data_IF_870920631706
#
_entry.id   IF_870920631706
#
_cell.length_a   1.000
_cell.length_b   1.000
_cell.length_c   1.000
_cell.angle_alpha   90.00
_cell.angle_beta   90.00
_cell.angle_gamma   90.00
#
_symmetry.space_group_name_H-M   'P 1'
#
loop_
_entity.id
_entity.type
_entity.pdbx_description
1 polymer ?
#
# COMPACT_ATOMS: atom_id res chain seq x y z
N UNK A 1 10.61 9.23 9.03
CA UNK A 1 10.24 8.09 8.82
C UNK A 1 8.84 7.94 8.84
N UNK A 2 8.05 7.12 8.03
CA UNK A 2 6.77 7.50 8.10
C UNK A 2 6.17 6.16 8.30
N UNK A 3 5.87 5.85 9.80
CA UNK A 3 5.34 4.81 10.10
C UNK A 3 4.22 3.88 9.64
N UNK A 4 3.46 5.00 8.45
CA UNK A 4 2.71 4.52 7.70
C UNK A 4 2.55 3.55 6.64
N UNK A 5 4.05 4.13 6.46
CA UNK A 5 4.84 2.85 4.95
C UNK A 5 5.01 1.68 5.82
N UNK A 6 5.18 1.54 6.92
CA UNK A 6 5.56 0.01 7.65
C UNK A 6 4.40 -0.53 8.13
N UNK A 7 3.01 0.35 7.87
CA UNK A 7 1.91 -0.08 8.36
C UNK A 7 0.98 -0.52 7.09
N UNK A 8 1.50 0.02 5.89
CA UNK A 8 0.82 -0.88 4.82
C UNK A 8 1.46 -1.64 4.43
N UNK A 9 2.79 -1.77 4.40
CA UNK A 9 3.52 -2.96 3.95
C UNK A 9 3.20 -4.44 4.82
N UNK A 10 2.89 -4.06 6.09
CA UNK A 10 2.35 -5.32 7.38
C UNK A 10 1.13 -5.96 6.23
N UNK A 11 0.15 -4.79 6.49
CA UNK A 11 -1.25 -5.18 6.37
C UNK A 11 -1.07 -5.57 4.87
N UNK A 12 -0.12 -5.35 3.61
CA UNK A 12 -0.21 -6.11 2.25
C UNK A 12 0.47 -7.79 2.38
N UNK A 13 0.98 -7.06 3.24
CA UNK A 13 1.70 -8.72 3.53
C UNK A 13 0.84 -10.03 3.76
N UNK A 14 -0.69 -9.63 4.38
CA UNK A 14 -1.37 -10.41 4.75
C UNK A 14 -2.76 -10.52 3.32
N UNK A 15 -2.57 -9.93 2.55
CA UNK A 15 -3.34 -9.64 1.85
C UNK A 15 -3.61 -8.65 0.75
N UNK A 16 -4.02 -8.14 -0.58
CA UNK A 16 -4.27 -6.96 -1.29
C UNK A 16 -5.22 -6.51 -0.81
N UNK A 17 -5.02 -5.03 -0.86
CA UNK A 17 -5.97 -3.95 -0.18
C UNK A 17 -6.23 -2.61 -1.22
N UNK A 18 -7.22 -2.61 -1.10
CA UNK A 18 -7.28 -1.40 -1.78
C UNK A 18 -7.01 0.18 -0.90
N UNK A 19 -6.97 1.12 -1.81
CA UNK A 19 -6.85 2.49 -1.42
C UNK A 19 -8.02 3.13 0.35
N UNK A 20 -9.08 2.14 -0.71
CA UNK A 20 -9.89 2.81 0.65
C UNK A 20 -9.98 2.06 2.25
N UNK A 21 -9.90 1.06 1.52
CA UNK A 21 -9.28 -0.37 2.81
C UNK A 21 -8.57 0.16 3.40
N UNK A 22 -6.90 0.56 2.79
CA UNK A 22 -6.04 0.86 3.43
C UNK A 22 -6.11 2.33 4.72
N UNK A 23 -6.97 3.14 4.24
CA UNK A 23 -7.48 4.08 4.72
C UNK A 23 -7.97 4.04 5.81
N UNK A 24 -9.35 3.27 5.74
CA UNK A 24 -10.31 2.42 6.95
C UNK A 24 -9.31 2.33 8.00
N UNK A 25 -8.76 0.87 7.49
CA UNK A 25 -7.74 0.48 8.38
C UNK A 25 -7.25 1.06 8.79
N UNK A 26 -6.15 1.95 8.63
CA UNK A 26 -5.30 2.60 9.52
C UNK A 26 -5.66 3.74 9.79
N UNK A 27 -7.08 4.05 9.93
CA UNK A 27 -7.91 5.34 9.93
C UNK A 27 -7.29 6.52 9.92
N UNK A 28 -6.54 6.47 8.40
CA UNK A 28 -5.95 7.97 7.85
C UNK A 28 -6.69 8.29 6.54
N UNK A 29 -6.45 9.66 6.57
CA UNK A 29 -7.05 10.29 5.12
C UNK A 29 -6.76 8.86 3.81
N UNK A 30 -7.67 9.16 2.68
CA UNK A 30 -7.08 8.60 1.44
C UNK A 30 -5.75 9.13 1.11
N UNK A 31 -6.00 10.67 1.29
CA UNK A 31 -4.81 11.27 0.45
C UNK A 31 -3.85 10.95 1.33
N UNK A 32 -3.65 10.75 2.25
CA UNK A 32 -2.55 10.37 3.31
C UNK A 32 -1.76 9.03 2.53
N UNK A 33 -2.49 8.19 2.71
CA UNK A 33 -2.05 7.03 1.98
C UNK A 33 -1.63 6.53 1.11
N UNK A 34 -2.53 7.24 0.07
CA UNK A 34 -2.24 7.57 -1.73
C UNK A 34 -0.83 7.98 -1.78
N UNK A 35 -0.55 9.14 -0.99
CA UNK A 35 0.79 9.34 -0.95
C UNK A 35 2.32 8.52 -0.32
N UNK A 36 1.81 8.02 0.28
CA UNK A 36 1.99 6.54 0.72
C UNK A 36 2.88 5.70 0.24
N UNK A 37 1.29 5.38 -0.35
CA UNK A 37 1.67 3.94 -1.82
C UNK A 37 2.44 4.44 -3.10
N UNK A 38 2.42 5.76 -3.54
CA UNK A 38 3.47 6.15 -4.18
C UNK A 38 4.37 6.12 -4.13
N UNK A 39 4.61 6.66 -2.90
CA UNK A 39 6.33 6.49 -2.33
C UNK A 39 6.71 4.90 -2.34
N UNK A 40 5.93 4.12 -2.13
CA UNK A 40 6.51 2.51 -1.90
C UNK A 40 6.45 1.93 -3.42
N UNK A 41 5.19 2.59 -4.43
CA UNK A 41 5.08 1.73 -5.61
C UNK A 41 6.78 2.39 -6.26
N UNK A 42 6.95 4.09 -6.27
CA UNK A 42 8.61 4.08 -6.52
C UNK A 42 9.43 3.46 -5.98
N UNK A 43 9.67 2.87 -5.22
CA UNK A 43 10.65 2.34 -4.39
C UNK A 43 11.03 0.96 -4.72
N UNK A 44 9.89 0.28 -5.69
CA UNK A 44 9.62 -0.88 -5.56
C UNK A 44 9.29 -2.08 -4.75
N UNK A 45 8.41 -1.30 -3.43
CA UNK A 45 8.40 -2.02 -2.55
C UNK A 45 6.65 -2.83 -2.69
N UNK A 46 6.04 -2.26 -3.42
CA UNK A 46 4.48 -2.77 -3.59
C UNK A 46 3.97 -2.54 -5.18
N UNK A 47 3.34 -3.06 -5.40
CA UNK A 47 2.67 -3.15 -6.89
C UNK A 47 1.03 -2.85 -7.17
N UNK A 48 0.43 -2.27 -7.80
CA UNK A 48 -0.69 -1.83 -7.98
C UNK A 48 -1.35 -2.72 -9.08
N UNK A 49 -2.86 -3.59 -8.98
CA UNK A 49 -2.87 -3.99 -9.93
C UNK A 49 -4.62 -2.92 -10.48
N UNK A 50 -4.29 -2.74 -11.51
CA UNK A 50 -5.10 -1.12 -12.23
C UNK A 50 -6.66 -2.18 -12.37
N UNK A 51 -6.77 -3.48 -12.56
CA UNK A 51 -7.84 -4.04 -12.99
C UNK A 51 -9.01 -4.22 -11.74
N UNK A 52 -8.20 -4.18 -10.47
CA UNK A 52 -9.18 -4.26 -9.23
C UNK A 52 -8.69 -3.13 -8.57
N UNK A 53 -8.11 -1.97 -8.86
CA UNK A 53 -7.65 -0.71 -7.84
C UNK A 53 -6.71 -1.80 -6.64
N UNK A 54 -6.22 -2.69 -6.74
CA UNK A 54 -6.36 -3.10 -5.07
C UNK A 54 -4.29 -2.70 -5.37
N UNK A 55 -3.48 -3.27 -3.93
CA UNK A 55 -2.62 -2.72 -3.85
C UNK A 55 -1.70 -4.06 -2.91
N UNK A 56 -0.53 -4.51 -3.89
CA UNK A 56 -0.32 -5.83 -2.74
C UNK A 56 1.21 -5.64 -2.97
N UNK A 57 2.07 -6.29 -2.08
CA UNK A 57 3.42 -6.06 -2.14
C UNK A 57 4.37 -6.80 -3.60
N UNK A 58 5.15 -5.95 -3.55
CA UNK A 58 5.62 -6.16 -5.02
C UNK A 58 6.67 -7.80 -5.10
N UNK A 59 6.39 -8.97 -5.51
CA UNK A 59 7.24 -10.09 -5.85
C UNK A 59 8.23 -9.69 -5.85
N UNK A 60 9.37 -9.95 -4.86
CA UNK A 60 10.58 -9.83 -5.06
C UNK A 60 11.00 -11.19 -5.71
N UNK A 61 11.52 -10.74 -7.33
CA UNK A 61 12.18 -12.14 -8.13
C UNK A 61 12.90 -11.93 -7.24
N UNK A 62 14.13 -12.82 -7.47
CA UNK A 62 15.31 -12.71 -7.18
C UNK A 62 16.20 -12.94 -7.83
#
# INVERSE_FOLDING_TARGET
>A
MAKIHKDIIKLLTEKPMTLAELAETLEKKEKQVFNALKKLFSDGEIDCNAKTRSYSLAKQKS
#
